data_IF_962091173424
#
_entry.id   IF_962091173424
#
_cell.length_a   1.000
_cell.length_b   1.000
_cell.length_c   1.000
_cell.angle_alpha   90.00
_cell.angle_beta   90.00
_cell.angle_gamma   90.00
#
_symmetry.space_group_name_H-M   'P 1'
#
loop_
_entity.id
_entity.type
_entity.pdbx_description
1 polymer ?
#
# COMPACT_ATOMS: atom_id res chain seq x y z
N UNK A 1 74.22 -14.54 7.47
CA UNK A 1 74.74 -15.25 6.66
C UNK A 1 73.91 -15.82 5.94
N UNK A 2 74.59 -15.47 4.79
CA UNK A 2 75.41 -16.29 3.80
C UNK A 2 74.10 -16.94 2.30
N UNK A 3 74.30 -16.27 1.71
CA UNK A 3 74.81 -16.58 0.49
C UNK A 3 74.28 -17.26 -0.58
N UNK A 4 74.34 -16.77 -1.79
CA UNK A 4 74.78 -16.80 -3.07
C UNK A 4 74.16 -17.59 -4.35
N UNK A 5 73.68 -17.31 -5.23
CA UNK A 5 74.44 -16.86 -6.40
C UNK A 5 74.54 -17.96 -7.57
N UNK A 6 74.40 -17.38 -8.69
CA UNK A 6 74.60 -17.36 -10.00
C UNK A 6 74.77 -19.02 -10.56
N UNK A 7 74.26 -18.78 -11.87
CA UNK A 7 74.96 -18.09 -12.93
C UNK A 7 74.25 -18.84 -14.33
N UNK A 8 74.23 -18.20 -15.26
CA UNK A 8 74.61 -17.82 -16.52
C UNK A 8 74.40 -19.67 -17.37
N UNK A 9 73.96 -18.73 -18.92
CA UNK A 9 74.51 -18.29 -20.28
C UNK A 9 74.15 -19.26 -21.35
N UNK A 10 73.79 -18.47 -22.14
CA UNK A 10 74.20 -18.91 -23.69
C UNK A 10 73.63 -19.59 -25.00
N UNK A 11 73.20 -19.76 -25.28
CA UNK A 11 73.09 -18.97 -27.04
C UNK A 11 72.35 -19.94 -27.69
N UNK A 12 71.77 -19.53 -28.75
CA UNK A 12 72.54 -18.99 -29.86
C UNK A 12 71.80 -19.79 -31.09
N UNK A 13 71.06 -18.81 -31.98
CA UNK A 13 71.05 -19.04 -33.52
C UNK A 13 69.66 -19.49 -34.34
N UNK A 14 69.30 -18.45 -35.11
CA UNK A 14 68.88 -19.17 -35.95
C UNK A 14 67.49 -18.90 -36.60
N UNK A 15 67.35 -17.49 -37.29
CA UNK A 15 65.89 -17.53 -37.96
C UNK A 15 65.96 -18.82 -39.30
N UNK A 16 64.75 -18.99 -39.77
CA UNK A 16 64.50 -18.24 -41.14
C UNK A 16 62.93 -17.79 -40.84
N UNK A 17 62.70 -16.47 -41.60
CA UNK A 17 61.46 -15.90 -41.98
C UNK A 17 60.59 -17.17 -43.08
N UNK A 18 59.64 -16.87 -42.61
CA UNK A 18 58.22 -17.53 -43.49
C UNK A 18 56.99 -16.68 -43.49
N UNK A 19 57.24 -16.01 -44.21
CA UNK A 19 55.88 -15.40 -44.20
C UNK A 19 54.25 -16.05 -44.51
N UNK A 20 53.92 -15.89 -43.52
CA UNK A 20 52.18 -16.47 -43.37
C UNK A 20 51.66 -14.89 -43.69
N UNK A 21 51.03 -14.93 -44.76
CA UNK A 21 49.84 -14.47 -45.09
C UNK A 21 49.00 -14.23 -44.22
N UNK A 22 48.40 -13.49 -43.23
CA UNK A 22 47.17 -13.42 -42.17
C UNK A 22 46.32 -12.99 -43.36
N UNK A 23 45.39 -14.00 -43.18
CA UNK A 23 43.97 -14.26 -44.07
C UNK A 23 43.34 -13.36 -43.07
N UNK A 24 42.89 -11.88 -43.60
CA UNK A 24 41.33 -11.41 -42.53
C UNK A 24 40.57 -12.53 -42.33
N UNK A 25 39.85 -12.57 -41.47
CA UNK A 25 38.72 -13.28 -41.00
C UNK A 25 37.73 -12.93 -41.41
N UNK A 26 37.03 -13.68 -42.57
CA UNK A 26 35.57 -13.10 -43.47
C UNK A 26 34.75 -12.87 -42.09
N UNK A 27 34.16 -11.97 -41.90
CA UNK A 27 32.77 -11.59 -41.29
C UNK A 27 31.84 -12.38 -41.65
N UNK A 28 31.07 -12.96 -40.86
CA UNK A 28 29.72 -13.58 -41.51
C UNK A 28 29.27 -12.70 -41.47
N UNK A 29 28.13 -12.60 -42.83
CA UNK A 29 26.98 -11.66 -43.08
C UNK A 29 25.82 -12.08 -41.87
N UNK A 30 25.50 -11.47 -41.43
CA UNK A 30 24.04 -11.13 -40.21
C UNK A 30 22.83 -12.47 -41.29
N UNK A 31 22.98 -13.07 -40.58
CA UNK A 31 21.80 -13.91 -41.11
C UNK A 31 20.53 -13.39 -41.70
N UNK A 32 19.98 -13.65 -42.54
CA UNK A 32 18.43 -12.60 -43.07
C UNK A 32 17.59 -12.35 -41.69
N UNK A 33 17.17 -13.79 -41.14
CA UNK A 33 16.41 -13.55 -40.06
C UNK A 33 16.48 -12.62 -39.49
N UNK A 34 17.70 -12.22 -38.89
CA UNK A 34 17.76 -11.12 -37.46
C UNK A 34 17.41 -9.61 -38.36
N UNK A 35 17.18 -9.51 -39.74
CA UNK A 35 16.82 -7.98 -40.51
C UNK A 35 15.15 -8.59 -40.01
N UNK A 36 14.56 -9.67 -40.43
CA UNK A 36 13.12 -9.86 -40.61
C UNK A 36 12.72 -9.28 -38.77
N UNK A 37 13.33 -9.57 -38.30
CA UNK A 37 13.12 -9.71 -36.42
C UNK A 37 13.36 -8.36 -36.20
N UNK A 38 14.02 -7.74 -36.77
CA UNK A 38 14.27 -6.36 -36.44
C UNK A 38 12.76 -5.62 -37.21
N UNK A 39 12.61 -5.46 -38.34
CA UNK A 39 11.15 -5.23 -39.49
C UNK A 39 9.81 -5.84 -38.49
N UNK A 40 9.86 -6.90 -37.96
CA UNK A 40 8.45 -7.25 -37.26
C UNK A 40 8.26 -6.48 -35.43
N UNK A 41 9.64 -6.36 -35.36
CA UNK A 41 10.05 -5.55 -33.78
C UNK A 41 9.67 -4.21 -34.05
N UNK A 42 9.97 -3.53 -35.24
CA UNK A 42 9.30 -2.31 -34.97
C UNK A 42 7.95 -2.37 -35.58
N UNK A 43 7.37 -2.76 -36.12
CA UNK A 43 6.00 -2.75 -36.90
C UNK A 43 5.21 -2.86 -35.61
N UNK A 44 5.69 -4.01 -34.64
CA UNK A 44 4.31 -3.85 -33.52
C UNK A 44 4.65 -2.85 -32.57
N UNK A 45 5.97 -2.20 -32.62
CA UNK A 45 6.13 -1.01 -31.68
C UNK A 45 5.22 0.03 -32.06
N UNK A 46 4.64 0.34 -33.37
CA UNK A 46 4.15 1.18 -33.58
C UNK A 46 3.25 1.10 -33.49
N UNK A 47 1.94 0.10 -33.65
CA UNK A 47 0.93 -0.49 -33.35
C UNK A 47 0.58 -0.40 -31.97
N UNK A 48 1.43 -0.78 -31.02
CA UNK A 48 1.25 -0.56 -29.38
C UNK A 48 1.35 0.34 -29.34
N UNK A 49 2.19 1.83 -29.68
CA UNK A 49 1.70 2.79 -29.36
C UNK A 49 0.68 3.84 -30.05
N UNK A 50 0.50 3.46 -31.66
CA UNK A 50 -0.97 4.15 -31.47
C UNK A 50 -2.23 3.49 -30.83
N UNK A 51 -2.27 2.27 -30.39
CA UNK A 51 -2.89 1.38 -29.69
C UNK A 51 -3.28 2.34 -28.47
N UNK A 52 -2.14 2.64 -27.86
CA UNK A 52 -1.99 2.93 -26.51
C UNK A 52 -2.56 4.38 -26.41
N UNK A 53 -2.27 5.22 -28.00
CA UNK A 53 -2.47 6.64 -28.14
C UNK A 53 -4.00 6.71 -28.04
N UNK A 54 -4.35 5.92 -28.66
CA UNK A 54 -6.22 6.19 -28.74
C UNK A 54 -6.71 5.60 -27.94
N UNK A 55 -6.27 5.12 -27.07
CA UNK A 55 -6.86 4.83 -25.17
C UNK A 55 -7.17 5.40 -24.71
N UNK A 56 -5.63 6.45 -24.60
CA UNK A 56 -5.45 7.46 -24.44
C UNK A 56 -6.29 8.91 -24.33
N UNK A 57 -6.61 8.97 -25.76
CA UNK A 57 -7.24 10.25 -26.21
C UNK A 57 -8.69 10.31 -26.12
N UNK A 58 -8.99 8.45 -25.97
CA UNK A 58 -10.55 8.02 -25.68
C UNK A 58 -10.77 8.35 -24.23
N UNK A 59 -9.71 8.02 -23.41
CA UNK A 59 -9.63 8.23 -22.05
C UNK A 59 -10.03 10.15 -21.46
N UNK A 60 -9.59 11.01 -22.38
CA UNK A 60 -9.51 12.14 -22.41
C UNK A 60 -10.72 12.84 -22.72
N UNK A 61 -11.41 12.41 -23.73
CA UNK A 61 -13.24 13.28 -24.13
C UNK A 61 -13.84 12.64 -23.29
N UNK A 62 -13.91 11.86 -22.22
CA UNK A 62 -15.31 11.58 -21.74
C UNK A 62 -14.98 11.68 -20.19
N UNK A 63 -14.39 13.51 -19.18
CA UNK A 63 -14.69 13.15 -18.26
C UNK A 63 -16.11 13.51 -18.06
N UNK A 64 -16.43 12.04 -17.36
CA UNK A 64 -17.87 11.98 -16.91
C UNK A 64 -17.86 13.66 -15.80
N UNK A 65 -18.07 14.35 -15.85
CA UNK A 65 -18.30 15.64 -15.48
C UNK A 65 -19.97 15.24 -14.58
N UNK A 66 -20.05 14.51 -13.73
CA UNK A 66 -21.16 14.77 -13.06
C UNK A 66 -21.65 16.42 -12.65
N UNK A 67 -22.62 17.07 -12.78
CA UNK A 67 -22.74 18.58 -12.01
C UNK A 67 -24.04 17.75 -10.79
N UNK A 68 -23.04 18.85 -9.92
CA UNK A 68 -23.52 18.61 -8.80
C UNK A 68 -24.71 18.45 -7.90
N UNK A 69 -25.66 18.77 -9.10
CA UNK A 69 -27.11 18.60 -9.07
C UNK A 69 -27.78 17.27 -9.59
N UNK A 70 -26.97 16.52 -10.64
CA UNK A 70 -27.94 15.18 -11.25
C UNK A 70 -27.68 13.92 -9.61
N UNK A 71 -26.93 14.20 -8.85
CA UNK A 71 -26.74 13.45 -7.74
C UNK A 71 -28.39 12.96 -6.99
N UNK A 72 -29.04 14.31 -6.99
CA UNK A 72 -30.53 14.29 -6.53
C UNK A 72 -31.62 13.46 -7.32
N UNK A 73 -31.54 12.56 -8.50
CA UNK A 73 -32.10 12.17 -8.64
C UNK A 73 -32.05 10.36 -8.97
N UNK A 74 -31.06 9.80 -8.43
CA UNK A 74 -31.39 8.34 -8.58
C UNK A 74 -32.33 7.84 -7.63
N UNK A 75 -32.59 7.13 -8.66
CA UNK A 75 -33.91 6.17 -7.81
C UNK A 75 -33.87 5.51 -6.77
N UNK A 76 -34.76 5.61 -6.11
CA UNK A 76 -34.51 4.95 -4.44
C UNK A 76 -33.58 3.30 -4.42
N UNK A 77 -34.21 2.82 -5.77
CA UNK A 77 -34.31 1.30 -5.72
C UNK A 77 -32.96 0.86 -5.89
N UNK A 78 -31.93 1.68 -6.21
CA UNK A 78 -30.22 1.85 -6.16
C UNK A 78 -29.47 1.78 -4.98
N UNK A 79 -30.19 2.64 -4.09
CA UNK A 79 -29.56 2.76 -2.52
C UNK A 79 -29.98 1.64 -1.70
N UNK A 80 -30.82 0.39 -1.63
CA UNK A 80 -30.94 -0.48 -0.80
C UNK A 80 -30.50 -1.87 -1.32
N UNK A 81 -29.21 -1.81 -2.07
CA UNK A 81 -29.09 -3.17 -2.34
C UNK A 81 -27.75 -3.11 -0.86
N UNK A 82 -27.85 -3.29 0.32
CA UNK A 82 -27.03 -3.02 1.30
C UNK A 82 -27.11 -5.13 1.69
N UNK A 83 -26.02 -5.48 1.60
CA UNK A 83 -25.49 -6.84 2.13
C UNK A 83 -26.42 -7.17 3.49
N UNK A 84 -27.41 -8.03 3.93
CA UNK A 84 -27.94 -7.88 5.06
C UNK A 84 -26.89 -8.24 6.58
N UNK A 85 -27.09 -6.94 7.19
CA UNK A 85 -26.47 -6.64 8.11
C UNK A 85 -24.88 -5.78 8.46
N UNK A 86 -25.70 -4.74 7.00
CA UNK A 86 -24.95 -3.46 7.32
C UNK A 86 -25.81 -2.66 7.71
N UNK A 87 -25.64 -2.09 8.94
CA UNK A 87 -26.03 -0.47 9.26
C UNK A 87 -26.43 0.58 7.84
N UNK A 88 -26.93 1.25 7.53
CA UNK A 88 -26.84 2.43 6.62
C UNK A 88 -26.04 3.23 7.29
N UNK A 89 -24.93 3.51 6.24
CA UNK A 89 -23.95 4.23 6.58
C UNK A 89 -24.55 5.70 6.70
N UNK A 90 -24.79 6.63 7.80
CA UNK A 90 -24.74 7.61 7.39
C UNK A 90 -23.18 8.71 7.50
N UNK A 91 -22.82 9.36 6.80
CA UNK A 91 -21.91 9.74 6.63
C UNK A 91 -22.26 11.48 7.45
N UNK A 92 -21.32 11.99 7.96
CA UNK A 92 -21.01 12.76 9.24
C UNK A 92 -21.45 14.14 8.13
N UNK A 93 -22.16 14.94 8.72
CA UNK A 93 -23.06 16.56 8.10
C UNK A 93 -21.38 17.45 8.12
N UNK A 94 -20.87 17.51 8.63
CA UNK A 94 -20.06 18.66 9.33
C UNK A 94 -19.01 18.93 8.20
N UNK A 95 -18.39 19.95 6.97
CA UNK A 95 -17.75 19.93 6.17
C UNK A 95 -15.79 19.70 6.32
N UNK A 96 -15.73 19.91 7.91
CA UNK A 96 -14.87 19.50 8.76
C UNK A 96 -14.13 18.13 8.32
N UNK A 97 -15.18 17.35 9.02
CA UNK A 97 -15.11 15.95 9.06
C UNK A 97 -15.15 15.30 7.55
N UNK A 98 -15.97 15.93 6.73
CA UNK A 98 -16.04 15.15 5.02
C UNK A 98 -14.87 15.65 4.46
N UNK A 99 -14.37 16.88 4.65
CA UNK A 99 -12.57 17.27 4.26
C UNK A 99 -11.74 15.98 4.41
N UNK A 100 -11.60 15.25 5.93
CA UNK A 100 -10.52 15.32 6.78
C UNK A 100 -10.75 13.38 5.82
N UNK A 101 -11.74 13.10 6.20
CA UNK A 101 -12.49 12.02 5.42
C UNK A 101 -12.05 11.84 3.90
N UNK A 102 -12.09 13.06 3.06
CA UNK A 102 -11.64 12.54 1.74
C UNK A 102 -10.02 12.39 1.98
N UNK A 103 -9.61 13.30 2.92
CA UNK A 103 -7.41 12.92 2.84
C UNK A 103 -7.40 11.46 2.97
N UNK A 104 -8.18 10.97 4.15
CA UNK A 104 -7.58 9.82 4.60
C UNK A 104 -8.26 8.62 3.52
N UNK A 105 -9.42 8.85 3.15
CA UNK A 105 -9.55 8.10 1.88
C UNK A 105 -8.62 8.18 0.37
N UNK A 106 -7.87 8.85 0.52
CA UNK A 106 -7.28 9.17 -0.73
C UNK A 106 -5.36 8.70 -0.25
N UNK A 107 -5.37 8.37 0.91
CA UNK A 107 -4.11 8.08 1.45
C UNK A 107 -4.38 6.70 1.34
N UNK A 108 -5.49 5.98 1.38
CA UNK A 108 -5.63 4.43 1.65
C UNK A 108 -6.25 4.00 0.03
N UNK A 109 -6.30 5.05 -0.71
CA UNK A 109 -6.24 4.20 -2.07
C UNK A 109 -5.05 4.05 -3.00
N UNK A 110 -3.66 4.01 -1.88
CA UNK A 110 -2.50 3.42 -2.31
C UNK A 110 -2.69 1.94 -1.70
N UNK A 111 -3.32 1.64 -1.59
CA UNK A 111 -3.79 0.05 -1.06
C UNK A 111 -4.97 -0.86 -1.46
N UNK A 112 -5.73 0.03 -1.97
CA UNK A 112 -7.07 -0.53 -2.43
C UNK A 112 -7.65 0.48 -3.70
N UNK A 113 -8.04 0.00 -4.76
CA UNK A 113 -8.70 0.49 -5.65
C UNK A 113 -9.99 0.33 -5.81
N UNK A 114 -10.65 -0.13 -4.94
CA UNK A 114 -12.45 0.16 -4.29
C UNK A 114 -11.99 1.16 -3.59
N UNK A 115 -12.91 2.56 -4.25
CA UNK A 115 -13.01 3.80 -3.62
C UNK A 115 -14.32 3.62 -2.72
N UNK A 116 -14.95 2.75 -2.64
CA UNK A 116 -16.12 2.99 -1.98
C UNK A 116 -15.33 2.54 -0.76
N UNK A 117 -15.03 1.14 -0.53
CA UNK A 117 -14.33 0.77 0.94
C UNK A 117 -13.54 1.64 1.27
N UNK A 118 -12.61 2.38 0.84
CA UNK A 118 -11.12 3.05 1.27
C UNK A 118 -11.91 4.34 1.84
N UNK A 119 -13.52 4.95 0.91
CA UNK A 119 -14.08 6.11 1.73
C UNK A 119 -14.55 5.57 2.66
N UNK A 120 -15.17 4.03 3.35
CA UNK A 120 -16.23 3.91 4.66
C UNK A 120 -15.38 3.79 5.29
N UNK A 121 -13.83 3.07 5.27
CA UNK A 121 -13.01 2.77 6.56
C UNK A 121 -12.52 4.10 6.49
N UNK A 122 -12.47 4.90 5.71
CA UNK A 122 -12.21 6.55 6.27
C UNK A 122 -12.81 7.35 7.01
N UNK A 123 -13.71 7.02 6.67
CA UNK A 123 -15.25 7.66 7.90
C UNK A 123 -15.58 6.99 9.30
N UNK A 124 -14.97 5.69 9.14
CA UNK A 124 -15.35 5.33 10.59
C UNK A 124 -14.07 5.31 10.91
N UNK A 125 -12.76 5.99 10.53
CA UNK A 125 -11.34 6.23 11.52
C UNK A 125 -11.92 7.90 11.94
N UNK A 126 -12.23 8.43 10.78
CA UNK A 126 -12.39 10.29 11.08
C UNK A 126 -13.69 9.97 12.33
N UNK A 127 -14.47 9.48 12.42
CA UNK A 127 -15.47 9.80 13.07
C UNK A 127 -14.89 9.03 14.58
N UNK A 128 -14.40 7.81 14.40
CA UNK A 128 -14.04 7.20 15.99
C UNK A 128 -13.00 8.01 16.09
N UNK A 129 -12.08 7.82 15.59
CA UNK A 129 -10.54 8.63 15.53
C UNK A 129 -10.68 10.29 16.75
N UNK A 130 -11.97 10.85 16.21
CA UNK A 130 -12.58 12.26 16.42
C UNK A 130 -13.01 11.85 18.41
N UNK A 131 -14.04 11.01 18.20
CA UNK A 131 -14.59 10.94 19.51
C UNK A 131 -13.53 9.88 20.35
N UNK A 132 -12.18 9.92 19.98
CA UNK A 132 -11.51 9.47 21.20
C UNK A 132 -10.54 10.47 21.07
N UNK A 133 -9.93 11.49 20.30
CA UNK A 133 -8.75 12.42 19.96
C UNK A 133 -7.69 11.79 19.91
N UNK A 134 -7.51 10.72 18.88
CA UNK A 134 -6.65 10.13 18.43
C UNK A 134 -6.57 10.58 16.67
N UNK A 135 -5.83 10.75 16.21
CA UNK A 135 -4.77 11.51 15.11
C UNK A 135 -5.28 10.80 14.13
N UNK A 136 -6.13 10.67 12.46
CA UNK A 136 -6.38 10.01 11.59
C UNK A 136 -5.16 9.25 11.05
N UNK A 137 -4.43 10.16 10.87
CA UNK A 137 -3.37 9.05 10.66
C UNK A 137 -2.50 8.28 11.13
N UNK A 138 -2.59 8.19 12.49
CA UNK A 138 -2.09 7.12 13.55
C UNK A 138 -3.02 5.94 13.60
N UNK A 139 -4.67 6.28 13.04
CA UNK A 139 -5.59 5.06 12.60
C UNK A 139 -5.03 4.34 11.53
N UNK A 140 -5.02 5.09 10.32
CA UNK A 140 -4.23 4.94 8.96
C UNK A 140 -3.22 3.49 9.47
N UNK A 141 -1.80 4.18 10.04
CA UNK A 141 -0.95 3.44 10.49
C UNK A 141 -0.74 2.39 11.03
N UNK A 142 -2.39 2.22 12.29
CA UNK A 142 -2.50 0.70 12.62
C UNK A 142 -3.89 -0.22 11.31
N UNK A 143 -4.31 0.35 11.15
CA UNK A 143 -5.27 -0.56 10.11
C UNK A 143 -4.16 -1.17 8.99
N UNK A 144 -3.14 -0.30 8.47
CA UNK A 144 -2.02 -1.14 7.31
C UNK A 144 -0.95 -1.92 7.98
N UNK A 145 -0.66 -1.68 9.33
CA UNK A 145 -0.10 -2.63 10.40
C UNK A 145 -0.49 -4.04 10.33
N UNK A 146 -1.73 -4.25 10.70
CA UNK A 146 -3.19 -5.10 11.07
C UNK A 146 -3.40 -5.68 9.64
N UNK A 147 -3.73 -4.99 8.84
CA UNK A 147 -4.46 -5.57 7.45
C UNK A 147 -3.89 -4.44 6.29
N UNK A 148 -2.77 -4.51 5.54
CA UNK A 148 -2.44 -4.17 4.50
C UNK A 148 -3.10 -4.21 3.53
N UNK A 149 -4.06 -4.88 3.06
CA UNK A 149 -5.21 -5.80 2.69
C UNK A 149 -6.52 -4.85 2.27
N UNK A 150 -6.93 -4.51 3.51
CA UNK A 150 -7.52 -3.57 3.76
C UNK A 150 -9.29 -4.68 3.43
N UNK A 151 -8.85 -5.84 4.03
CA UNK A 151 -10.27 -7.00 3.63
C UNK A 151 -10.77 -6.79 5.32
N UNK A 152 -11.87 -6.21 5.25
CA UNK A 152 -12.79 -6.46 6.74
C UNK A 152 -13.39 -7.97 7.27
N UNK A 153 -12.94 -8.66 6.34
CA UNK A 153 -12.83 -10.22 6.52
C UNK A 153 -11.88 -10.77 7.23
N UNK A 154 -10.78 -10.14 7.16
CA UNK A 154 -9.33 -11.07 7.18
C UNK A 154 -9.52 -11.04 8.93
N UNK A 155 -8.80 -12.21 8.65
CA UNK A 155 -8.65 -13.69 10.46
C UNK A 155 -7.20 -13.69 10.47
N UNK A 156 -6.61 -13.10 11.71
CA UNK A 156 -5.35 -13.88 11.82
C UNK A 156 -5.34 -15.32 12.59
N UNK A 157 -4.10 -15.94 12.43
CA UNK A 157 -4.45 -17.39 12.99
C UNK A 157 -4.71 -17.40 14.26
N UNK A 158 -4.40 -16.50 15.08
CA UNK A 158 -4.63 -16.34 16.65
C UNK A 158 -6.28 -15.98 16.86
N UNK A 159 -7.21 -15.96 15.87
CA UNK A 159 -9.03 -15.87 15.75
C UNK A 159 -9.05 -13.89 15.64
N UNK A 160 -7.75 -12.94 15.83
CA UNK A 160 -8.09 -11.71 15.52
C UNK A 160 -8.87 -11.47 14.16
N UNK A 161 -9.49 -10.62 14.19
CA UNK A 161 -11.00 -9.98 13.02
C UNK A 161 -11.05 -8.67 12.63
N UNK A 162 -10.91 -8.51 11.20
CA UNK A 162 -11.24 -7.26 10.41
C UNK A 162 -10.08 -6.45 10.37
N UNK A 163 -10.04 -4.85 9.88
CA UNK A 163 -9.18 -4.32 9.56
C UNK A 163 -8.23 -3.79 10.62
N UNK A 164 -8.50 -3.76 11.72
CA UNK A 164 -7.34 -3.85 12.89
C UNK A 164 -7.55 -4.87 14.09
N UNK A 165 -8.05 -6.07 13.28
CA UNK A 165 -7.33 -7.26 14.17
C UNK A 165 -8.07 -7.37 15.52
N UNK A 166 -8.92 -6.81 15.88
CA UNK A 166 -9.52 -7.02 17.34
C UNK A 166 -9.63 -8.44 17.51
N UNK A 167 -9.57 -8.54 18.60
CA UNK A 167 -9.85 -10.47 19.59
C UNK A 167 -11.43 -10.15 19.92
N UNK A 168 -11.51 -11.62 19.32
CA UNK A 168 -13.59 -12.31 19.83
C UNK A 168 -13.78 -11.43 21.03
N UNK A 169 -12.77 -11.48 22.07
CA UNK A 169 -13.58 -11.78 23.72
C UNK A 169 -13.60 -9.37 23.72
N UNK A 170 -13.00 -8.99 22.90
CA UNK A 170 -13.88 -7.39 23.33
C UNK A 170 -14.92 -7.13 22.34
N UNK A 171 -15.30 -7.79 21.68
CA UNK A 171 -16.65 -7.65 20.92
C UNK A 171 -17.60 -7.40 21.65
N UNK A 172 -18.74 -5.99 21.54
CA UNK A 172 -19.70 -5.66 22.70
C UNK A 172 -19.16 -5.20 24.14
N UNK A 173 -17.80 -5.00 24.63
CA UNK A 173 -17.94 -4.63 25.80
C UNK A 173 -17.32 -3.16 25.53
N UNK A 174 -17.01 -2.37 24.19
CA UNK A 174 -17.20 -0.87 24.30
C UNK A 174 -18.12 -0.11 24.30
N UNK A 175 -18.57 0.80 25.10
CA UNK A 175 -19.93 1.29 25.03
C UNK A 175 -19.42 2.32 23.79
N UNK A 176 -20.71 2.49 22.98
CA UNK A 176 -20.59 3.17 21.75
C UNK A 176 -20.34 3.02 20.38
N UNK A 177 -19.60 1.41 20.42
CA UNK A 177 -19.40 0.85 19.42
C UNK A 177 -21.13 0.36 18.82
N UNK A 178 -21.98 0.23 17.77
CA UNK A 178 -23.02 -0.19 17.14
C UNK A 178 -23.66 -1.25 17.24
N UNK A 179 -22.28 -1.92 17.17
CA UNK A 179 -22.17 -3.65 17.22
C UNK A 179 -21.64 -4.42 17.91
N UNK A 180 -21.47 -6.15 17.89
CA UNK A 180 -20.63 -6.76 17.97
C UNK A 180 -19.80 -7.68 17.06
N UNK A 181 -20.30 -7.01 15.93
CA UNK A 181 -19.75 -7.93 14.77
C UNK A 181 -18.46 -6.99 14.21
N UNK A 182 -17.64 -7.67 14.50
CA UNK A 182 -15.81 -7.64 13.99
C UNK A 182 -15.78 -7.62 12.81
N UNK A 183 -16.82 -7.97 11.67
CA UNK A 183 -16.38 -8.20 9.99
C UNK A 183 -16.99 -6.48 9.98
N UNK A 184 -18.06 -6.08 10.39
CA UNK A 184 -18.27 -4.74 10.13
C UNK A 184 -17.42 -3.55 10.18
N UNK A 185 -17.42 -2.76 8.93
CA UNK A 185 -16.05 -1.94 9.42
C UNK A 185 -16.27 -0.59 10.55
N UNK A 186 -17.59 -0.39 10.53
CA UNK A 186 -17.56 0.48 11.70
C UNK A 186 -17.19 0.40 13.22
N UNK A 187 -17.91 -0.89 13.38
CA UNK A 187 -17.71 -1.65 14.42
C UNK A 187 -16.77 -2.45 14.42
N UNK A 188 -15.57 -2.58 14.16
CA UNK A 188 -14.39 -3.08 14.08
C UNK A 188 -13.49 -1.84 14.52
N UNK A 189 -13.69 -0.69 13.55
CA UNK A 189 -13.19 0.26 13.93
C UNK A 189 -13.04 0.54 15.19
N UNK A 190 -14.79 0.88 15.48
CA UNK A 190 -14.69 1.71 16.90
C UNK A 190 -14.18 0.95 17.72
N UNK A 191 -14.22 -0.54 17.80
CA UNK A 191 -13.64 -1.48 19.13
C UNK A 191 -11.84 -1.35 19.10
N UNK A 192 -11.31 -1.10 17.91
CA UNK A 192 -10.34 -1.04 17.63
C UNK A 192 -9.30 0.25 18.62
N UNK A 193 -10.35 1.35 17.76
CA UNK A 193 -10.10 2.89 18.54
C UNK A 193 -10.02 2.84 19.34
N UNK A 194 -11.05 2.21 20.36
CA UNK A 194 -11.76 2.29 21.90
C UNK A 194 -10.87 1.76 22.73
N UNK A 195 -10.10 0.22 22.26
CA UNK A 195 -8.93 -0.25 22.81
C UNK A 195 -7.72 0.46 22.72
N UNK A 196 -7.28 1.14 21.48
CA UNK A 196 -6.37 1.70 21.64
C UNK A 196 -6.11 3.29 22.21
N UNK A 197 -7.31 3.95 22.99
CA UNK A 197 -7.28 5.04 23.50
C UNK A 197 -7.47 4.75 24.54
N UNK A 198 -7.87 3.55 25.06
CA UNK A 198 -7.78 3.20 26.71
C UNK A 198 -5.92 2.69 26.76
N UNK A 199 -5.58 1.59 25.99
CA UNK A 199 -3.86 1.81 26.20
C UNK A 199 -3.40 2.92 26.48
N UNK A 200 -3.71 4.15 25.32
CA UNK A 200 -2.86 5.99 25.39
C UNK A 200 -3.15 6.30 26.69
N UNK A 201 -4.11 5.93 27.07
CA UNK A 201 -4.29 6.79 28.50
C UNK A 201 -3.72 5.80 29.94
N UNK A 202 -3.24 4.32 29.73
CA UNK A 202 -2.16 3.66 30.91
C UNK A 202 -1.23 3.42 30.22
N UNK A 203 -0.40 4.03 29.23
CA UNK A 203 0.75 4.19 28.66
C UNK A 203 1.73 5.15 28.93
N UNK A 204 2.97 5.43 29.02
CA UNK A 204 3.81 6.58 29.11
C UNK A 204 3.99 7.27 27.98
N UNK A 205 3.93 6.10 27.13
CA UNK A 205 4.26 6.51 25.75
C UNK A 205 3.35 6.04 24.33
N UNK A 206 3.13 6.80 23.52
CA UNK A 206 2.34 6.25 22.27
C UNK A 206 3.11 5.04 22.05
N UNK A 207 4.28 4.77 21.73
CA UNK A 207 4.80 3.23 20.85
C UNK A 207 4.75 2.65 22.18
N UNK A 208 4.75 2.43 23.50
CA UNK A 208 4.37 1.52 24.42
C UNK A 208 2.75 1.26 24.58
N UNK A 209 1.74 1.83 24.05
CA UNK A 209 1.08 1.89 23.94
C UNK A 209 0.34 0.99 22.83
N UNK A 210 1.20 1.34 21.57
CA UNK A 210 1.11 0.45 20.71
C UNK A 210 1.87 -0.91 20.30
N UNK A 211 2.48 -1.11 21.53
CA UNK A 211 3.41 -2.49 21.74
C UNK A 211 2.17 -3.40 22.41
N UNK A 212 1.46 -2.35 23.65
CA UNK A 212 0.51 -3.49 24.07
C UNK A 212 -0.74 -3.51 23.20
N UNK A 213 -1.08 -2.59 22.22
CA UNK A 213 -2.01 -3.31 21.59
C UNK A 213 -1.62 -4.53 20.80
N UNK A 214 -0.07 -4.52 20.41
CA UNK A 214 0.04 -5.80 19.42
C UNK A 214 -0.07 -6.99 20.33
N UNK A 215 -0.66 -7.19 21.84
CA UNK A 215 0.07 -7.71 22.73
C UNK A 215 1.33 -7.64 23.56
N UNK A 216 2.01 -6.97 23.56
CA UNK A 216 3.27 -7.21 23.60
C UNK A 216 3.12 -6.49 26.13
N UNK A 217 3.09 -7.37 26.58
CA UNK A 217 3.03 -7.19 27.88
C UNK A 217 4.39 -6.94 28.36
N UNK A 218 5.45 -7.54 28.11
CA UNK A 218 6.28 -8.11 28.85
C UNK A 218 7.85 -8.16 27.50
N UNK A 219 7.56 -6.86 26.51
CA UNK A 219 8.38 -7.31 25.84
C UNK A 219 8.66 -8.15 24.32
N UNK A 220 7.77 -8.97 25.23
CA UNK A 220 8.45 -10.59 24.28
C UNK A 220 7.18 -11.49 24.41
N UNK A 221 6.07 -10.91 24.46
CA UNK A 221 5.38 -11.78 24.70
C UNK A 221 4.20 -12.19 23.05
N UNK A 222 4.57 -11.43 21.94
CA UNK A 222 4.03 -11.64 20.68
C UNK A 222 5.50 -11.53 19.97
N UNK A 223 5.60 -12.21 18.69
CA UNK A 223 6.25 -12.16 17.46
C UNK A 223 6.04 -10.37 17.09
N UNK A 224 7.57 -10.28 16.59
CA UNK A 224 7.60 -8.53 15.89
C UNK A 224 7.42 -7.37 17.59
N UNK A 225 7.06 -7.70 18.35
CA UNK A 225 7.23 -6.81 19.74
C UNK A 225 7.70 -5.93 19.53
N UNK A 226 8.81 -5.44 19.38
CA UNK A 226 9.93 -4.24 19.40
C UNK A 226 9.78 -3.54 17.89
N UNK A 227 9.19 -4.32 16.95
CA UNK A 227 9.29 -3.43 15.50
C UNK A 227 7.69 -3.02 15.18
N UNK A 228 6.83 -3.31 16.34
CA UNK A 228 5.36 -3.43 16.01
C UNK A 228 4.78 -1.55 15.99
N UNK A 229 5.70 -0.99 16.90
CA UNK A 229 5.36 0.23 17.01
C UNK A 229 5.90 1.19 15.90
N UNK A 230 6.95 0.87 15.30
CA UNK A 230 8.04 1.48 14.57
C UNK A 230 7.24 1.22 13.02
N UNK A 231 6.72 0.48 12.65
CA UNK A 231 5.96 0.12 11.83
C UNK A 231 4.76 0.84 11.31
N UNK A 232 4.03 0.79 12.87
CA UNK A 232 2.82 1.71 12.45
C UNK A 232 2.81 3.07 12.66
N UNK A 233 4.17 3.72 13.16
CA UNK A 233 4.32 4.86 13.27
C UNK A 233 5.01 5.43 11.89
N UNK A 234 5.75 4.37 10.97
CA UNK A 234 6.24 4.51 9.92
C UNK A 234 4.88 5.05 8.75
N UNK A 235 3.90 3.85 8.72
CA UNK A 235 2.59 4.24 7.81
C UNK A 235 1.97 5.17 8.58
N UNK A 236 1.86 5.73 9.64
CA UNK A 236 0.92 7.41 9.93
C UNK A 236 2.13 7.89 9.56
N UNK A 237 3.22 8.37 9.31
CA UNK A 237 4.27 9.45 8.70
C UNK A 237 3.47 9.54 6.98
N UNK A 238 3.72 7.93 6.62
CA UNK A 238 3.67 7.64 5.11
C UNK A 238 1.87 8.09 4.96
N UNK A 239 1.05 8.09 5.79
CA UNK A 239 -0.40 8.23 5.77
C UNK A 239 -0.53 10.43 5.61
N UNK A 240 0.14 10.55 6.86
CA UNK A 240 0.26 11.70 7.04
C UNK A 240 0.37 12.81 5.46
N UNK A 241 1.50 12.33 5.31
CA UNK A 241 2.34 13.22 4.22
C UNK A 241 1.27 13.24 3.00
N UNK A 242 0.43 11.77 2.59
CA UNK A 242 -0.47 12.26 1.53
C UNK A 242 -1.35 13.03 1.97
N UNK A 243 -1.85 12.58 3.09
CA UNK A 243 -3.66 13.70 2.64
C UNK A 243 -2.81 15.18 3.25
N UNK A 244 -1.51 15.50 4.10
CA UNK A 244 -1.10 16.81 3.73
C UNK A 244 -1.00 16.91 1.79
N UNK A 245 -0.38 16.56 0.79
CA UNK A 245 -0.56 16.45 -0.24
C UNK A 245 -1.72 16.23 -1.33
N UNK A 246 -2.94 16.09 -0.74
CA UNK A 246 -4.45 16.05 -1.20
C UNK A 246 -4.99 17.70 -1.15
N UNK A 247 -4.00 17.98 0.17
CA UNK A 247 -4.96 19.55 0.07
C UNK A 247 -4.30 20.67 -0.93
N UNK A 248 -3.06 20.38 -1.33
CA UNK A 248 -2.38 21.20 -2.25
C UNK A 248 -2.54 21.05 -3.67
N UNK A 249 -3.40 19.85 -3.94
CA UNK A 249 -4.07 19.84 -5.63
C UNK A 249 -5.55 19.99 -5.53
N UNK A 250 -5.95 20.74 -4.98
CA UNK A 250 -7.25 21.26 -4.99
C UNK A 250 -6.93 22.53 -5.23
#
# INVERSE_FOLDING_TARGET
>A
MADLENDERQSGAGSPFTDVAVRRPIRPSAPRWKRVLKAALQGIGATVLLAAGTVWTLRQQHPVYVKPGQLLHLPPALVTAAAPGTEPYTPPTDAKALVEIQKVAFSLRKYTNDTVLARRIASAIVVEGGKKNIDPALLVGVVLTEDAKLDPNARSFVGARGLMQVMPFHAGKWKGCSSADLFAIDSNICHGVSILADLIKRSPTVASALQRYNGCVRGTNTPNCHTYSGKVLKFAEQAASQMLGFSTAQ
#
